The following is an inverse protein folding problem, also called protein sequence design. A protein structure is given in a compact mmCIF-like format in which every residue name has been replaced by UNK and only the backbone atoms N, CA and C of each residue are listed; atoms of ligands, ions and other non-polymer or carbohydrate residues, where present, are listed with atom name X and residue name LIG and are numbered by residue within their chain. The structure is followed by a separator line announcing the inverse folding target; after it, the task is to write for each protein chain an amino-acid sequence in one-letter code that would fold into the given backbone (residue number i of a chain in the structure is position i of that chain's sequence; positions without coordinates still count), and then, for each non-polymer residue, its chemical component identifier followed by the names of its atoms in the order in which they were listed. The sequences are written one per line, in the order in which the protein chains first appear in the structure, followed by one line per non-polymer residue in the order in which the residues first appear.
data_IF_245481965852
#
_entry.id   IF_245481965852
#
_cell.length_a   1.000
_cell.length_b   1.000
_cell.length_c   1.000
_cell.angle_alpha   90.00
_cell.angle_beta   90.00
_cell.angle_gamma   90.00
#
_symmetry.space_group_name_H-M   'P 1'
#
loop_
_entity.id
_entity.type
_entity.pdbx_description
1 polymer ?
#
# COMPACT_ATOMS: atom_id res chain seq x y z
N UNK A 1 -35.80 -8.32 -24.55
CA UNK A 1 -34.46 -7.75 -24.63
C UNK A 1 -34.14 -7.25 -23.44
N UNK A 2 -33.48 -8.20 -22.57
CA UNK A 2 -33.06 -7.85 -21.12
C UNK A 2 -32.16 -7.27 -21.01
N UNK A 3 -31.75 -5.85 -20.84
CA UNK A 3 -30.58 -4.77 -20.94
C UNK A 3 -30.28 -5.88 -19.18
N UNK A 4 -29.31 -6.50 -19.07
CA UNK A 4 -28.10 -6.39 -18.12
C UNK A 4 -27.55 -4.99 -17.76
N UNK A 5 -27.91 -4.59 -16.68
CA UNK A 5 -27.05 -3.46 -16.56
C UNK A 5 -26.01 -3.93 -15.51
N UNK A 6 -25.36 -4.70 -15.77
CA UNK A 6 -23.97 -4.58 -15.76
C UNK A 6 -22.96 -3.80 -16.41
N UNK A 7 -22.33 -3.16 -15.30
CA UNK A 7 -21.73 -2.47 -15.56
C UNK A 7 -20.12 -2.30 -16.17
N UNK A 8 -18.83 -1.79 -16.29
CA UNK A 8 -17.66 -1.93 -16.88
C UNK A 8 -16.58 -1.84 -16.01
N UNK A 9 -16.14 -3.16 -15.18
CA UNK A 9 -15.11 -2.71 -14.23
C UNK A 9 -13.44 -2.20 -14.80
N UNK A 10 -13.31 -1.11 -14.05
CA UNK A 10 -12.25 -0.68 -14.70
C UNK A 10 -10.88 -1.07 -13.64
N UNK A 11 -9.79 -1.70 -14.44
CA UNK A 11 -8.88 -2.16 -13.48
C UNK A 11 -7.87 -0.79 -13.79
N UNK A 12 -7.60 -0.40 -14.20
CA UNK A 12 -6.19 0.56 -14.52
C UNK A 12 -6.01 1.16 -15.61
N UNK A 13 -5.58 2.24 -15.18
CA UNK A 13 -5.05 3.37 -17.03
C UNK A 13 -3.55 3.06 -17.33
N UNK A 14 -3.67 2.90 -18.60
CA UNK A 14 -2.56 2.42 -19.20
C UNK A 14 -2.60 3.01 -20.47
N UNK A 15 -0.91 3.30 -21.11
CA UNK A 15 -0.77 4.27 -22.67
C UNK A 15 -1.80 3.84 -24.17
N UNK A 16 -2.40 4.14 -24.54
CA UNK A 16 -2.52 3.46 -25.93
C UNK A 16 -2.14 2.47 -26.70
N UNK A 17 -2.30 1.68 -26.83
CA UNK A 17 -1.43 0.28 -27.81
C UNK A 17 -1.17 -0.30 -26.49
N UNK A 18 -1.22 -0.39 -25.11
CA UNK A 18 -0.57 -1.31 -24.51
C UNK A 18 -0.95 -2.49 -24.44
N UNK A 19 -0.30 -3.80 -24.06
CA UNK A 19 -0.12 -5.20 -24.59
C UNK A 19 -1.02 -5.51 -23.06
N UNK A 20 -2.18 -6.62 -23.77
CA UNK A 20 -2.89 -7.03 -22.97
C UNK A 20 -2.31 -8.15 -22.42
N UNK A 21 -1.99 -9.10 -21.32
CA UNK A 21 -1.47 -10.43 -20.56
C UNK A 21 -2.46 -11.57 -21.59
N UNK A 22 -1.86 -12.25 -22.34
CA UNK A 22 -2.93 -12.89 -22.90
C UNK A 22 -3.89 -13.92 -22.30
N UNK A 23 -2.84 -14.51 -21.04
CA UNK A 23 -3.57 -15.79 -20.17
C UNK A 23 -4.04 -15.32 -18.88
N UNK A 24 -3.96 -13.97 -18.42
CA UNK A 24 -4.43 -13.67 -16.70
C UNK A 24 -6.03 -13.41 -17.48
N UNK A 25 -7.30 -13.66 -16.49
CA UNK A 25 -8.40 -13.36 -16.34
C UNK A 25 -8.42 -12.53 -15.66
N UNK A 26 -9.80 -11.47 -15.55
CA UNK A 26 -10.34 -10.55 -14.76
C UNK A 26 -10.97 -11.13 -13.48
N UNK A 27 -11.44 -10.16 -12.81
CA UNK A 27 -11.91 -10.39 -11.51
C UNK A 27 -13.32 -10.86 -12.10
N UNK A 28 -13.82 -12.04 -11.45
CA UNK A 28 -15.15 -13.15 -11.90
C UNK A 28 -15.01 -14.39 -11.32
N UNK A 29 -16.06 -14.99 -11.62
CA UNK A 29 -16.05 -16.55 -11.56
C UNK A 29 -17.10 -16.84 -12.70
N UNK A 30 -17.12 -17.69 -13.98
CA UNK A 30 -15.70 -17.44 -14.32
C UNK A 30 -14.95 -16.32 -14.50
N UNK A 31 -13.37 -15.66 -14.84
CA UNK A 31 -12.48 -14.86 -14.65
C UNK A 31 -13.16 -14.06 -15.92
N UNK A 32 -13.11 -12.93 -15.63
CA UNK A 32 -13.94 -11.96 -17.06
C UNK A 32 -12.81 -11.78 -17.78
N UNK A 33 -13.11 -11.77 -19.18
CA UNK A 33 -12.51 -11.31 -20.37
C UNK A 33 -11.97 -10.02 -20.30
N UNK A 34 -10.86 -9.61 -20.35
CA UNK A 34 -9.71 -8.59 -19.82
C UNK A 34 -10.00 -8.06 -21.46
N UNK A 35 -10.54 -6.07 -21.61
CA UNK A 35 -10.45 -6.13 -22.71
C UNK A 35 -9.78 -4.60 -22.01
N UNK A 36 -9.99 -3.49 -23.13
CA UNK A 36 -9.56 -1.96 -23.02
C UNK A 36 -10.78 -0.98 -24.29
N UNK A 37 -10.55 0.07 -23.16
CA UNK A 37 -11.02 1.13 -23.84
C UNK A 37 -10.27 2.29 -23.91
N UNK A 38 -10.02 2.65 -25.47
CA UNK A 38 -8.50 3.77 -25.60
C UNK A 38 -9.92 4.96 -26.31
N UNK A 39 -9.23 6.12 -25.26
CA UNK A 39 -9.43 7.15 -26.06
C UNK A 39 -8.37 8.45 -26.19
N UNK A 40 -7.75 9.20 -27.30
CA UNK A 40 -6.64 9.77 -27.16
C UNK A 40 -5.35 8.62 -27.03
N UNK A 41 -4.71 9.08 -26.24
CA UNK A 41 -3.47 8.69 -26.18
C UNK A 41 -2.96 7.55 -24.82
N UNK A 42 -4.25 7.40 -24.16
CA UNK A 42 -4.78 6.29 -22.95
C UNK A 42 -5.48 5.51 -23.37
N UNK A 43 -5.62 4.36 -22.54
CA UNK A 43 -6.58 3.09 -22.58
C UNK A 43 -6.76 2.78 -21.04
N UNK A 44 -8.15 2.53 -20.92
CA UNK A 44 -8.77 2.33 -19.70
C UNK A 44 -8.74 0.36 -19.77
N UNK A 45 -7.77 -0.39 -18.96
CA UNK A 45 -7.72 -1.68 -18.71
C UNK A 45 -8.73 -2.41 -18.01
N UNK A 46 -9.94 -2.67 -19.10
CA UNK A 46 -11.70 -2.88 -18.67
C UNK A 46 -11.95 -4.88 -18.42
N UNK A 47 -13.29 -5.04 -17.56
CA UNK A 47 -14.02 -6.20 -18.54
C UNK A 47 -15.50 -6.16 -17.59
N UNK A 48 -15.96 -7.04 -18.40
CA UNK A 48 -17.56 -6.70 -17.98
C UNK A 48 -17.39 -6.77 -16.29
N UNK A 49 -18.45 -6.40 -15.06
CA UNK A 49 -18.71 -6.34 -14.17
C UNK A 49 -19.35 -7.46 -13.90
N UNK A 50 -18.47 -8.47 -12.55
CA UNK A 50 -19.31 -9.46 -12.21
C UNK A 50 -21.37 -8.92 -11.28
N UNK A 51 -22.14 -9.33 -11.46
CA UNK A 51 -22.99 -9.59 -11.01
C UNK A 51 -23.29 -9.13 -9.69
N UNK A 52 -22.40 -9.66 -8.75
CA UNK A 52 -22.50 -9.71 -7.47
C UNK A 52 -20.93 -9.69 -6.77
N UNK A 53 -20.22 -8.46 -7.75
CA UNK A 53 -18.98 -7.96 -6.96
C UNK A 53 -19.03 -7.71 -5.90
N UNK A 54 -17.59 -8.86 -5.25
CA UNK A 54 -17.20 -8.62 -3.61
C UNK A 54 -16.15 -8.38 -3.67
N UNK A 55 -15.64 -7.82 -2.33
CA UNK A 55 -14.17 -7.91 -2.22
C UNK A 55 -13.69 -9.41 -1.37
N UNK A 56 -13.74 -10.53 -2.35
CA UNK A 56 -13.24 -11.65 -1.89
C UNK A 56 -11.62 -11.67 -2.08
N UNK A 57 -10.79 -12.45 -1.14
CA UNK A 57 -10.08 -12.80 -1.54
C UNK A 57 -9.38 -12.91 -2.84
N UNK A 58 -9.72 -13.86 -3.76
CA UNK A 58 -9.25 -14.51 -5.05
C UNK A 58 -9.59 -13.33 -6.28
N UNK A 59 -10.64 -12.50 -5.72
CA UNK A 59 -11.07 -11.49 -6.56
C UNK A 59 -10.08 -10.00 -6.47
N UNK A 60 -9.54 -9.80 -5.22
CA UNK A 60 -8.34 -9.16 -4.50
C UNK A 60 -7.63 -9.57 -5.60
N UNK A 61 -6.60 -11.08 -5.34
CA UNK A 61 -5.87 -10.91 -5.85
C UNK A 61 -5.42 -11.40 -7.85
N UNK A 62 -6.71 -11.43 -8.05
CA UNK A 62 -6.68 -11.20 -9.43
C UNK A 62 -6.85 -10.10 -10.28
N UNK A 63 -7.17 -8.86 -9.27
CA UNK A 63 -7.11 -7.41 -9.78
C UNK A 63 -5.62 -6.93 -9.50
N UNK A 64 -5.24 -7.20 -8.76
CA UNK A 64 -4.22 -6.81 -8.43
C UNK A 64 -2.41 -7.98 -9.17
N UNK A 65 -2.99 -8.98 -9.30
CA UNK A 65 -1.82 -9.78 -10.21
C UNK A 65 -2.21 -9.30 -11.53
N UNK A 66 -3.32 -8.94 -12.02
CA UNK A 66 -3.51 -8.72 -13.63
C UNK A 66 -3.02 -6.92 -13.58
N UNK A 67 -2.70 -5.99 -12.35
CA UNK A 67 -1.88 -4.63 -12.52
C UNK A 67 -0.62 -4.85 -12.42
N UNK A 68 -0.05 -5.96 -12.08
CA UNK A 68 1.16 -6.10 -11.92
C UNK A 68 1.65 -7.07 -13.10
N UNK A 69 0.92 -7.80 -13.82
CA UNK A 69 1.25 -7.82 -15.20
C UNK A 69 1.15 -7.37 -16.52
N UNK A 70 0.07 -6.27 -16.61
CA UNK A 70 0.55 -5.00 -17.21
C UNK A 70 1.74 -4.12 -16.79
N UNK A 71 1.84 -4.12 -15.42
CA UNK A 71 3.44 -3.29 -15.30
C UNK A 71 4.36 -3.97 -16.05
N UNK A 72 4.34 -4.95 -16.11
CA UNK A 72 5.58 -5.63 -17.15
C UNK A 72 5.91 -4.86 -18.42
N UNK A 73 4.93 -4.56 -19.10
CA UNK A 73 5.00 -4.37 -20.77
C UNK A 73 5.01 -2.31 -20.10
N UNK A 74 4.41 -2.33 -19.51
CA UNK A 74 4.84 -0.19 -19.46
C UNK A 74 4.16 0.39 -17.69
N UNK A 75 3.95 1.74 -18.07
CA UNK A 75 3.30 1.98 -16.17
C UNK A 75 2.18 1.46 -16.72
N UNK A 76 1.42 1.67 -15.34
CA UNK A 76 -0.42 1.29 -15.07
C UNK A 76 -0.19 2.40 -13.83
N UNK A 77 -1.43 3.20 -14.00
CA UNK A 77 -2.09 3.87 -13.10
C UNK A 77 -3.50 3.05 -12.20
N UNK A 78 -2.84 2.47 -11.59
CA UNK A 78 -4.03 1.38 -10.86
C UNK A 78 -4.90 2.04 -10.40
N UNK A 79 -6.40 1.66 -10.67
CA UNK A 79 -7.76 1.96 -9.67
C UNK A 79 -7.74 1.05 -8.67
N UNK A 80 -8.84 1.63 -7.61
CA UNK A 80 -9.32 1.14 -6.58
C UNK A 80 -9.86 -0.34 -7.03
N UNK A 81 -10.08 -1.57 -5.84
CA UNK A 81 -10.79 -2.69 -6.47
C UNK A 81 -12.45 -2.14 -6.64
N UNK A 82 -13.33 -2.50 -7.48
CA UNK A 82 -14.63 -2.10 -7.20
C UNK A 82 -15.06 -1.10 -8.05
N UNK A 83 -14.09 -0.58 -8.89
CA UNK A 83 -14.61 0.63 -9.43
C UNK A 83 -15.32 0.17 -10.63
N UNK A 84 -16.25 0.55 -11.03
CA UNK A 84 -17.56 0.15 -12.22
C UNK A 84 -17.93 1.73 -12.80
N UNK A 85 -17.65 1.78 -13.94
CA UNK A 85 -18.68 2.27 -14.82
C UNK A 85 -19.59 2.08 -15.42
N UNK A 86 -20.55 2.85 -15.78
CA UNK A 86 -22.21 2.80 -16.03
C UNK A 86 -21.65 2.14 -17.42
N UNK A 87 -20.79 2.54 -18.21
CA UNK A 87 -20.84 2.42 -20.01
C UNK A 87 -19.46 3.02 -20.50
N UNK A 88 -18.94 2.27 -21.59
CA UNK A 88 -17.54 2.89 -22.24
C UNK A 88 -17.32 4.25 -22.50
N UNK A 89 -19.25 5.21 -22.53
CA UNK A 89 -19.04 6.99 -22.76
C UNK A 89 -18.47 7.78 -21.38
N UNK A 90 -18.45 7.08 -20.49
CA UNK A 90 -18.04 7.41 -19.39
C UNK A 90 -16.39 7.81 -19.11
N UNK A 91 -16.42 5.79 -19.65
CA UNK A 91 -14.58 6.07 -19.45
C UNK A 91 -13.77 6.79 -20.33
N UNK A 92 -14.24 6.98 -21.64
CA UNK A 92 -13.57 7.60 -22.76
C UNK A 92 -13.85 9.29 -22.07
N UNK A 93 -14.76 9.96 -21.94
CA UNK A 93 -14.96 11.29 -21.14
C UNK A 93 -13.66 11.59 -20.07
N UNK A 94 -13.83 10.55 -18.81
CA UNK A 94 -12.93 10.45 -17.99
C UNK A 94 -11.43 10.27 -18.48
N UNK A 95 -11.10 9.83 -19.55
CA UNK A 95 -9.59 9.74 -19.89
C UNK A 95 -10.02 11.24 -20.48
N UNK A 96 -10.12 11.46 -21.85
CA UNK A 96 -10.05 12.67 -22.13
C UNK A 96 -10.27 13.94 -21.03
N UNK A 97 -10.67 13.97 -20.31
CA UNK A 97 -10.46 14.70 -19.09
C UNK A 97 -9.42 15.15 -18.82
N UNK A 98 -8.91 14.15 -18.39
CA UNK A 98 -8.23 14.18 -17.48
C UNK A 98 -6.35 13.44 -18.32
N UNK A 99 -6.14 13.21 -19.43
CA UNK A 99 -5.61 13.17 -20.38
C UNK A 99 -3.83 13.32 -19.61
N UNK A 100 -3.69 14.99 -20.19
CA UNK A 100 -2.46 15.42 -19.38
C UNK A 100 -1.99 14.38 -18.48
N UNK A 101 -2.68 14.54 -16.96
CA UNK A 101 -2.68 14.40 -15.81
C UNK A 101 -2.15 12.65 -15.55
N UNK A 102 -2.84 12.05 -16.37
CA UNK A 102 -2.96 10.64 -16.34
C UNK A 102 -1.19 10.19 -17.06
N UNK A 103 -0.84 11.08 -18.17
CA UNK A 103 0.39 10.62 -18.89
C UNK A 103 1.86 10.87 -17.90
N UNK A 104 1.44 12.51 -17.33
CA UNK A 104 2.16 12.88 -15.99
C UNK A 104 2.64 11.77 -14.80
N UNK A 105 1.58 11.58 -14.88
CA UNK A 105 1.48 10.07 -13.43
C UNK A 105 2.13 8.66 -13.94
N UNK A 106 1.54 8.42 -15.04
CA UNK A 106 1.94 7.39 -15.65
C UNK A 106 3.51 7.33 -15.91
N UNK A 107 4.23 8.36 -16.67
CA UNK A 107 5.69 9.04 -16.28
C UNK A 107 6.46 8.97 -15.26
N UNK A 108 5.36 9.33 -13.59
CA UNK A 108 6.00 9.20 -12.59
C UNK A 108 5.83 7.99 -11.85
N UNK A 109 5.21 6.91 -12.14
CA UNK A 109 5.36 5.19 -12.13
C UNK A 109 6.14 4.13 -12.76
N UNK A 110 6.86 4.72 -14.22
CA UNK A 110 7.69 3.96 -15.00
C UNK A 110 8.43 3.35 -14.44
N UNK A 111 8.39 2.15 -14.79
CA UNK A 111 9.60 1.02 -14.33
C UNK A 111 10.17 0.66 -12.75
N UNK A 112 8.69 0.75 -11.94
CA UNK A 112 8.48 1.17 -10.47
C UNK A 112 7.42 0.54 -10.19
N UNK A 113 7.52 0.41 -8.88
CA UNK A 113 6.76 -0.81 -8.08
C UNK A 113 6.49 -0.47 -6.63
N UNK A 114 5.36 -0.31 -5.73
CA UNK A 114 5.48 -0.07 -4.62
C UNK A 114 5.57 -0.92 -3.37
N UNK A 115 6.42 -0.44 -2.60
CA UNK A 115 6.62 -1.46 -1.54
C UNK A 115 6.27 -0.81 -0.07
N UNK A 116 5.38 -1.35 0.80
CA UNK A 116 4.39 -0.35 1.84
C UNK A 116 4.96 -1.28 3.41
N UNK A 117 5.65 -0.81 4.17
CA UNK A 117 6.23 -1.16 5.06
C UNK A 117 4.82 -0.53 6.28
N UNK A 118 4.84 -1.80 7.03
CA UNK A 118 3.92 -0.98 8.11
C UNK A 118 5.26 -1.44 9.86
N UNK A 119 5.14 -0.05 10.14
CA UNK A 119 6.10 -0.90 12.15
C UNK A 119 4.62 -0.83 12.98
N UNK A 120 4.75 -2.34 13.97
CA UNK A 120 4.15 -2.55 15.04
C UNK A 120 4.73 -2.95 16.03
N UNK A 121 4.24 -2.61 17.05
CA UNK A 121 5.00 -2.98 18.53
C UNK A 121 5.28 -4.23 18.27
N UNK A 122 6.05 -4.88 18.90
CA UNK A 122 7.17 -6.23 19.12
C UNK A 122 6.23 -7.14 20.25
N UNK A 123 6.02 -8.00 20.27
CA UNK A 123 5.23 -8.66 21.37
C UNK A 123 6.29 -8.78 22.67
N UNK A 124 7.47 -9.20 22.44
CA UNK A 124 8.61 -9.58 22.89
C UNK A 124 9.08 -7.90 23.59
N UNK A 125 8.68 -6.87 23.04
CA UNK A 125 9.52 -5.62 23.56
C UNK A 125 9.35 -5.27 25.18
N UNK A 126 8.43 -6.26 25.80
CA UNK A 126 7.97 -5.76 26.77
C UNK A 126 9.01 -6.28 27.99
N UNK A 127 9.65 -7.13 28.00
CA UNK A 127 10.83 -7.39 29.14
C UNK A 127 12.06 -6.01 28.93
N UNK A 128 12.38 -5.99 27.59
CA UNK A 128 13.31 -4.77 27.04
C UNK A 128 12.23 -3.52 28.12
N UNK A 129 11.20 -3.11 27.76
CA UNK A 129 10.25 -1.63 27.99
C UNK A 129 10.64 -1.96 29.89
N UNK A 130 10.34 -2.77 30.35
CA UNK A 130 10.11 -3.15 31.97
C UNK A 130 11.67 -3.09 32.66
N UNK A 131 13.01 -3.37 31.71
CA UNK A 131 14.01 -2.63 32.19
C UNK A 131 13.96 -1.59 32.13
N UNK A 132 13.75 -0.72 31.19
CA UNK A 132 14.88 0.70 30.60
C UNK A 132 13.94 1.63 31.14
N UNK A 133 12.79 1.29 32.04
CA UNK A 133 11.14 2.47 32.05
C UNK A 133 11.11 2.67 33.59
N UNK A 134 11.67 3.18 34.29
CA UNK A 134 11.82 4.13 35.50
C UNK A 134 10.20 3.66 36.32
N UNK A 135 9.39 4.62 35.18
CA UNK A 135 8.12 4.75 35.65
C UNK A 135 6.98 3.40 35.46
N UNK A 136 6.86 2.80 34.08
CA UNK A 136 6.59 1.23 34.78
C UNK A 136 7.02 0.24 35.39
N UNK A 137 8.29 0.57 35.55
CA UNK A 137 8.97 -0.68 36.87
C UNK A 137 7.94 0.15 38.60
N UNK A 138 8.16 1.36 38.69
CA UNK A 138 7.23 2.08 39.71
C UNK A 138 6.04 1.46 39.69
N UNK A 139 4.93 1.95 38.50
CA UNK A 139 3.57 1.29 38.29
C UNK A 139 3.50 -0.07 38.95
N UNK A 140 4.45 -1.03 38.11
CA UNK A 140 4.42 -2.30 38.45
C UNK A 140 4.23 -2.73 39.87
N UNK A 141 5.60 -1.91 40.24
CA UNK A 141 5.56 -2.21 42.11
C UNK A 141 4.30 -1.70 43.07
N UNK A 142 3.91 -0.55 42.92
CA UNK A 142 2.92 -0.15 43.05
C UNK A 142 1.50 -0.98 43.07
N UNK A 143 1.49 -1.60 42.03
CA UNK A 143 0.17 -2.08 41.46
C UNK A 143 0.33 -3.53 42.35
N UNK A 144 1.73 -4.33 42.44
CA UNK A 144 1.93 -5.36 43.12
C UNK A 144 1.89 -5.43 44.94
N UNK A 145 1.95 -4.17 45.36
CA UNK A 145 2.06 -3.69 46.38
C UNK A 145 0.31 -3.39 47.41
N UNK A 146 -0.46 -2.97 46.21
CA UNK A 146 -1.32 -2.74 46.30
C UNK A 146 -2.87 -2.98 44.79
N UNK A 147 -2.93 -4.56 45.16
CA UNK A 147 -3.74 -4.85 43.66
C UNK A 147 -5.09 -3.97 43.38
N UNK A 148 -5.46 -3.10 42.69
CA UNK A 148 -6.43 -2.79 42.12
C UNK A 148 -6.76 -2.68 41.13
N UNK A 149 -8.54 -2.81 40.22
CA UNK A 149 -9.00 -2.64 38.92
C UNK A 149 -8.11 -1.20 38.43
N UNK A 150 -7.79 -0.60 39.06
CA UNK A 150 -7.50 1.20 38.45
C UNK A 150 -6.38 0.83 38.46
N UNK A 151 -5.79 0.55 39.37
CA UNK A 151 -4.00 0.33 39.26
C UNK A 151 -3.38 -0.61 38.51
N UNK A 152 -4.37 -1.78 37.92
CA UNK A 152 -3.63 -2.46 36.78
C UNK A 152 -4.24 -1.69 35.53
N UNK A 153 -5.35 -0.99 34.83
CA UNK A 153 -5.46 -0.19 34.22
C UNK A 153 -4.43 0.64 33.91
N UNK A 154 -4.26 1.55 34.73
CA UNK A 154 -3.11 2.56 34.91
C UNK A 154 -1.81 2.33 33.92
N UNK A 155 -1.14 1.09 34.86
CA UNK A 155 -0.58 0.04 34.19
C UNK A 155 -0.04 -0.20 32.53
N UNK A 156 -1.50 -1.06 32.61
CA UNK A 156 -1.72 -1.42 31.07
C UNK A 156 -1.67 -0.30 30.04
N UNK A 157 -2.09 0.52 30.81
CA UNK A 157 -2.41 1.75 29.40
C UNK A 157 -0.79 2.24 28.97
N UNK A 158 -0.05 2.66 30.74
CA UNK A 158 0.84 3.26 30.31
C UNK A 158 2.24 2.46 29.77
N UNK A 159 2.00 0.68 29.49
CA UNK A 159 3.20 -0.27 28.84
C UNK A 159 2.48 0.05 27.32
N UNK A 160 1.20 0.28 27.02
CA UNK A 160 0.78 0.19 25.99
C UNK A 160 1.15 1.62 24.88
N UNK A 161 1.20 2.14 25.78
CA UNK A 161 1.57 3.69 25.43
C UNK A 161 2.81 3.64 25.07
N UNK A 162 3.75 3.29 26.59
CA UNK A 162 5.50 3.22 25.90
C UNK A 162 5.94 2.02 24.87
N UNK A 163 5.08 0.78 24.69
CA UNK A 163 5.82 0.19 23.70
C UNK A 163 5.36 0.80 22.16
N UNK A 164 4.24 1.49 22.20
CA UNK A 164 3.65 1.69 20.62
C UNK A 164 4.76 3.13 20.44
N UNK A 165 5.16 4.37 21.43
CA UNK A 165 6.03 5.09 21.09
C UNK A 165 7.76 4.56 21.11
N UNK A 166 8.30 3.52 21.64
CA UNK A 166 9.44 3.18 21.17
C UNK A 166 9.08 2.58 19.55
N UNK A 167 7.82 1.46 18.74
CA UNK A 167 7.47 0.92 18.00
C UNK A 167 7.34 1.99 16.93
N UNK A 168 7.21 3.32 17.61
CA UNK A 168 6.87 4.65 16.61
C UNK A 168 8.23 5.03 16.31
N UNK A 169 9.29 4.90 17.02
CA UNK A 169 10.87 5.65 16.89
C UNK A 169 11.35 4.79 16.17
N UNK A 170 12.04 3.33 16.57
CA UNK A 170 12.27 2.93 16.04
C UNK A 170 11.64 2.57 14.28
N UNK A 171 10.13 2.63 14.22
CA UNK A 171 9.75 2.43 12.70
C UNK A 171 10.37 3.95 11.68
N UNK A 172 10.08 5.12 12.43
CA UNK A 172 10.55 6.20 11.64
C UNK A 172 11.85 6.63 11.25
N UNK A 173 13.41 5.85 12.30
CA UNK A 173 14.49 5.61 12.05
C UNK A 173 14.16 4.23 10.72
N UNK A 174 13.75 3.47 10.52
CA UNK A 174 13.99 2.31 9.58
C UNK A 174 13.50 3.34 8.45
N UNK A 175 12.06 4.23 8.49
CA UNK A 175 11.24 4.83 7.18
C UNK A 175 12.33 5.51 6.70
N UNK A 176 13.84 6.11 7.59
CA UNK A 176 14.49 7.12 7.36
C UNK A 176 15.88 6.68 6.46
N UNK A 177 16.19 5.61 6.99
CA UNK A 177 17.20 4.97 6.19
C UNK A 177 17.14 4.50 4.90
N UNK A 178 15.82 3.92 4.90
CA UNK A 178 15.22 3.29 3.43
C UNK A 178 14.69 4.53 2.18
N UNK A 179 14.16 5.35 2.86
CA UNK A 179 13.83 6.75 1.92
C UNK A 179 14.69 7.06 1.16
N UNK A 180 16.58 6.48 1.91
CA UNK A 180 17.80 7.05 0.63
C UNK A 180 17.65 6.06 -0.85
N UNK A 181 17.03 4.43 -0.79
CA UNK A 181 16.74 4.12 -2.00
C UNK A 181 15.52 3.66 -2.52
N UNK A 182 14.95 4.91 -2.06
CA UNK A 182 13.27 5.05 -2.87
C UNK A 182 13.52 6.56 -3.77
N UNK A 183 12.67 6.56 -4.70
CA UNK A 183 12.22 7.71 -5.94
C UNK A 183 11.27 8.37 -4.74
N UNK A 184 10.45 8.14 -4.12
CA UNK A 184 9.15 9.05 -3.58
C UNK A 184 8.68 8.10 -2.41
N UNK A 185 8.52 8.86 -0.68
CA UNK A 185 7.81 7.97 -0.16
C UNK A 185 6.38 8.79 0.26
N UNK A 186 5.42 8.07 0.52
CA UNK A 186 4.21 8.40 0.79
C UNK A 186 3.66 7.81 2.31
N UNK A 187 3.28 8.58 3.27
CA UNK A 187 2.53 8.73 4.44
C UNK A 187 1.39 7.55 4.26
N UNK A 188 0.84 6.16 4.57
CA UNK A 188 -0.37 5.48 4.34
C UNK A 188 -1.09 6.25 5.15
N UNK A 189 -2.56 5.72 5.20
CA UNK A 189 -3.92 6.16 6.31
C UNK A 189 -3.73 5.20 7.70
N UNK A 190 -3.73 6.24 8.75
CA UNK A 190 -4.00 5.38 10.05
C UNK A 190 -4.80 4.24 10.33
N UNK A 191 -3.51 3.23 10.79
CA UNK A 191 -4.05 1.49 11.25
C UNK A 191 -4.17 1.52 12.59
N UNK A 192 -5.26 0.74 12.80
CA UNK A 192 -5.27 0.06 14.43
C UNK A 192 -4.11 -0.56 14.84
N UNK A 193 -3.15 -0.25 15.62
CA UNK A 193 -2.09 -0.81 16.13
C UNK A 193 -0.89 -1.03 15.63
N UNK A 194 -0.98 0.31 14.48
CA UNK A 194 0.45 0.07 13.44
C UNK A 194 0.64 1.66 13.44
N UNK A 195 1.98 1.38 13.81
CA UNK A 195 2.55 3.29 14.61
C UNK A 195 3.13 3.89 13.34
N UNK A 196 3.24 3.32 12.50
CA UNK A 196 3.87 3.68 11.17
C UNK A 196 3.64 2.82 9.79
N UNK A 197 2.80 3.85 8.94
CA UNK A 197 2.52 2.99 7.78
C UNK A 197 2.90 3.85 6.45
N UNK A 198 4.00 3.36 5.69
CA UNK A 198 4.35 4.25 4.81
C UNK A 198 4.73 3.64 3.52
N UNK A 199 4.23 3.97 2.33
CA UNK A 199 4.48 3.43 0.96
C UNK A 199 5.99 4.05 0.59
N UNK A 200 6.88 3.13 -0.46
CA UNK A 200 7.87 3.44 -0.52
C UNK A 200 7.85 3.19 -2.49
N UNK A 201 7.94 3.82 -3.40
CA UNK A 201 8.46 3.71 -4.43
C UNK A 201 10.02 3.37 -4.61
N UNK A 202 9.46 2.50 -6.20
CA UNK A 202 10.99 1.98 -5.86
C UNK A 202 11.63 1.21 -7.27
N UNK A 203 12.41 1.22 -7.66
CA UNK A 203 13.07 0.65 -9.21
C UNK A 203 12.32 -0.95 -9.03
N UNK A 204 11.37 -1.37 -9.81
CA UNK A 204 11.58 -2.88 -10.05
C UNK A 204 12.15 -3.65 -9.77
N UNK A 205 13.72 -3.91 -10.53
CA UNK A 205 14.91 -4.71 -10.55
C UNK A 205 15.47 -4.66 -8.97
N UNK A 206 14.95 -3.66 -8.09
CA UNK A 206 15.53 -3.70 -6.72
C UNK A 206 14.66 -3.77 -5.42
N UNK A 207 13.28 -4.21 -6.04
CA UNK A 207 12.17 -4.79 -5.11
C UNK A 207 12.66 -5.44 -3.87
N UNK A 208 13.29 -6.17 -4.55
CA UNK A 208 13.54 -7.52 -3.48
C UNK A 208 15.13 -7.23 -2.53
N UNK A 209 15.89 -6.30 -3.09
CA UNK A 209 17.10 -5.68 -2.27
C UNK A 209 16.43 -4.64 -1.17
N UNK A 210 15.36 -4.07 -1.76
CA UNK A 210 14.49 -3.13 -0.76
C UNK A 210 13.80 -3.95 0.70
N UNK A 211 13.20 -4.79 0.33
CA UNK A 211 12.44 -5.62 1.44
C UNK A 211 13.88 -6.33 2.05
N UNK A 212 14.69 -6.55 1.50
CA UNK A 212 15.33 -7.67 2.12
C UNK A 212 16.65 -6.80 3.39
N UNK A 213 16.57 -5.34 2.64
CA UNK A 213 17.08 -4.49 3.92
C UNK A 213 16.35 -3.77 5.02
N UNK A 214 14.74 -3.57 4.64
CA UNK A 214 13.85 -3.29 6.04
C UNK A 214 13.37 -4.41 6.56
N UNK A 215 14.03 -5.24 6.22
CA UNK A 215 14.20 -6.94 7.41
C UNK A 215 15.18 -6.59 7.91
N UNK A 216 16.05 -6.66 7.35
CA UNK A 216 17.73 -6.53 8.15
C UNK A 216 17.74 -5.44 9.28
N UNK A 217 16.96 -3.73 8.59
CA UNK A 217 16.75 -3.34 9.84
C UNK A 217 15.79 -3.19 10.59
N UNK A 218 14.97 -4.31 10.14
CA UNK A 218 14.32 -4.32 11.60
C UNK A 218 14.44 -5.36 12.90
N UNK A 219 15.68 -6.36 12.38
CA UNK A 219 16.19 -7.18 13.16
C UNK A 219 17.12 -6.56 14.02
N UNK A 220 17.93 -5.46 13.55
CA UNK A 220 18.67 -4.78 14.23
C UNK A 220 17.60 -3.84 15.60
N UNK A 221 16.36 -4.00 15.50
CA UNK A 221 15.87 -3.39 16.48
C UNK A 221 14.37 -4.62 16.91
N UNK A 222 14.57 -5.53 16.79
CA UNK A 222 13.22 -6.36 17.14
C UNK A 222 13.03 -6.40 18.65
N UNK A 223 13.69 -5.97 19.40
CA UNK A 223 13.55 -5.44 21.18
C UNK A 223 12.12 -4.16 21.16
N UNK A 224 11.92 -3.54 19.87
CA UNK A 224 11.16 -2.25 19.56
C UNK A 224 10.15 -2.56 18.86
N UNK A 225 10.10 -3.16 17.79
CA UNK A 225 9.32 -3.15 16.52
C UNK A 225 9.43 -4.54 15.21
N UNK A 226 8.39 -4.90 15.19
CA UNK A 226 7.77 -5.55 13.78
C UNK A 226 7.52 -5.08 12.99
N UNK A 227 8.24 -5.25 11.58
CA UNK A 227 7.82 -4.35 10.03
C UNK A 227 6.93 -5.49 9.67
N UNK A 228 5.90 -5.14 8.77
CA UNK A 228 4.82 -6.00 7.97
C UNK A 228 5.43 -5.20 6.63
N UNK A 229 5.63 -5.94 5.84
CA UNK A 229 6.42 -5.54 4.27
C UNK A 229 5.40 -6.50 3.54
N UNK A 230 4.77 -5.28 2.44
CA UNK A 230 3.87 -5.41 1.26
C UNK A 230 4.55 -5.38 0.09
N UNK A 231 4.73 -6.06 -1.02
CA UNK A 231 4.70 -5.84 -2.20
C UNK A 231 5.97 -6.78 -2.67
N UNK A 232 5.87 -6.55 -4.26
CA UNK A 232 5.70 -5.49 -5.09
C UNK A 232 4.04 -5.14 -5.45
N UNK A 233 3.58 -3.82 -5.16
CA UNK A 233 2.07 -3.80 -5.20
C UNK A 233 1.90 -3.08 -6.48
N UNK A 234 0.99 -3.15 -7.25
CA UNK A 234 0.74 -1.77 -7.99
C UNK A 234 1.20 -0.29 -7.26
N UNK A 235 1.40 0.62 -8.02
CA UNK A 235 1.54 1.85 -7.44
C UNK A 235 0.27 3.36 -6.79
N UNK A 236 -0.71 2.55 -5.74
CA UNK A 236 -1.49 3.06 -5.54
C UNK A 236 -1.38 4.34 -4.62
N UNK A 237 -0.32 4.31 -3.90
CA UNK A 237 0.11 5.52 -3.44
C UNK A 237 0.61 6.69 -3.97
N UNK A 238 0.86 6.56 -5.50
CA UNK A 238 1.30 7.54 -6.43
C UNK A 238 0.86 8.18 -7.58
N UNK A 239 -0.88 8.15 -7.27
CA UNK A 239 -1.08 8.61 -8.56
C UNK A 239 -1.59 9.81 -8.86
N UNK A 240 -0.85 10.73 -7.99
CA UNK A 240 -0.79 11.91 -8.56
C UNK A 240 0.63 12.04 -9.11
N UNK A 241 1.05 13.19 -9.95
CA UNK A 241 2.09 13.31 -10.20
C UNK A 241 3.37 14.05 -8.98
N UNK A 242 4.21 13.13 -8.81
CA UNK A 242 5.20 13.09 -7.89
C UNK A 242 5.92 14.33 -8.22
N UNK A 243 5.94 15.65 -7.28
CA UNK A 243 7.10 16.99 -7.50
C UNK A 243 7.93 16.51 -7.45
N UNK A 244 8.59 16.96 -8.96
CA UNK A 244 9.66 17.15 -9.22
C UNK A 244 10.88 17.33 -8.42
N UNK A 245 11.80 16.38 -7.57
CA UNK A 245 12.81 16.37 -6.25
C UNK A 245 13.51 17.63 -7.25
N UNK A 246 13.08 19.02 -6.40
CA UNK A 246 14.00 19.79 -6.02
C UNK A 246 15.35 19.82 -5.28
N UNK A 247 16.87 19.59 -5.60
CA UNK A 247 17.90 19.88 -5.39
C UNK A 247 17.31 20.28 -3.65
N UNK A 248 17.57 19.56 -2.64
CA UNK A 248 17.86 19.85 -1.43
C UNK A 248 18.72 20.55 -1.08
N UNK A 249 18.86 21.74 -1.28
CA UNK A 249 20.22 23.11 -1.17
C UNK A 249 20.17 24.20 -1.66
N UNK A 250 19.61 24.87 -0.72
CA UNK A 250 20.25 26.40 -0.42
C UNK A 250 20.05 26.62 1.11
#
# INVERSE_FOLDING_TARGET
MTVTDEGIYVYGIVRAGHPLPPALGGVGDPPGTVGRVEEGRLAAVISQAPPRLRARRRDLLAHQELLLALAEDGPVLPMRFGMVAPDESVIRRQLSEAEDRQLAALDGVAGRVEINVKALPADEALPALVKGDATIRGLREAARRRPSYEANVRLGEAVATALARRAAEAGRDIVRELSSSAHAVCAGPQVTGCQVNVSFLVDRGDGAGFVAEAERLARQREDRVVLRVAGPLPCYSFLEPLPSAAPLGA
#
